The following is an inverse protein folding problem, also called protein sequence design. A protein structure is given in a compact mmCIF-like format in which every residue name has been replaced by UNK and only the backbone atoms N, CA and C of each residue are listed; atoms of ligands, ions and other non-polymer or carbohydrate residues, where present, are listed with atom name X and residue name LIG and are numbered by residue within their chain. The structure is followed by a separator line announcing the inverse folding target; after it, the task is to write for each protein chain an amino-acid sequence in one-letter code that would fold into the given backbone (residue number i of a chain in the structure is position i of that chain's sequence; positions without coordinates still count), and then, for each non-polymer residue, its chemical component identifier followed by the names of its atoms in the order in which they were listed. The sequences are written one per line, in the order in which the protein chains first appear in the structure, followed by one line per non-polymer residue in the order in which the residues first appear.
data_IF_977861339558
#
_entry.id   IF_977861339558
#
_cell.length_a   1.000
_cell.length_b   1.000
_cell.length_c   1.000
_cell.angle_alpha   90.00
_cell.angle_beta   90.00
_cell.angle_gamma   90.00
#
_symmetry.space_group_name_H-M   'P 1'
#
loop_
_entity.id
_entity.type
_entity.pdbx_description
1 polymer ?
#
# COMPACT_ATOMS: atom_id res chain seq x y z
N UNK A 1 22.62 10.64 15.41
CA UNK A 1 21.69 10.47 15.99
C UNK A 1 20.04 9.91 15.46
N UNK A 2 20.01 8.34 15.25
CA UNK A 2 19.03 7.44 15.03
C UNK A 2 17.96 7.55 16.37
N UNK A 3 17.18 8.58 17.09
CA UNK A 3 16.71 8.19 18.09
C UNK A 3 15.21 7.76 17.36
N UNK A 4 15.06 6.12 17.61
CA UNK A 4 13.93 5.37 16.78
C UNK A 4 12.84 5.74 17.66
N UNK A 5 11.68 5.84 16.37
CA UNK A 5 10.33 6.52 17.60
C UNK A 5 10.14 5.20 18.65
N UNK A 6 9.58 5.98 19.71
CA UNK A 6 8.90 5.44 20.64
C UNK A 6 7.68 4.26 20.34
N UNK A 7 7.28 3.26 21.03
CA UNK A 7 6.37 2.40 20.58
C UNK A 7 5.11 3.29 20.49
N UNK A 8 4.87 3.75 21.78
CA UNK A 8 3.72 4.77 21.76
C UNK A 8 3.57 5.71 20.88
N UNK A 9 4.63 6.57 20.31
CA UNK A 9 4.19 6.87 18.91
C UNK A 9 4.21 5.93 18.02
N UNK A 10 4.88 5.01 17.32
CA UNK A 10 4.20 3.91 16.15
C UNK A 10 3.03 3.49 16.31
N UNK A 11 2.47 3.26 17.74
CA UNK A 11 1.13 2.81 17.76
C UNK A 11 0.27 3.43 17.69
N UNK A 12 0.04 5.02 17.90
CA UNK A 12 -0.93 5.98 17.65
C UNK A 12 -0.78 6.44 15.92
N UNK A 13 0.15 6.17 15.21
CA UNK A 13 0.10 6.17 13.80
C UNK A 13 -1.02 4.76 13.28
N UNK A 14 -0.13 3.64 13.72
CA UNK A 14 -1.08 2.55 13.49
C UNK A 14 -2.50 2.69 13.51
N UNK A 15 -2.79 3.27 14.81
CA UNK A 15 -4.27 3.28 15.29
C UNK A 15 -4.86 4.42 13.82
N UNK A 16 -4.23 5.42 14.07
CA UNK A 16 -4.80 6.01 13.12
C UNK A 16 -5.36 6.00 11.27
N UNK A 17 -4.14 4.79 11.20
CA UNK A 17 -3.82 4.61 9.66
C UNK A 17 -4.99 3.19 9.79
N UNK A 18 -5.45 2.82 10.87
CA UNK A 18 -6.18 2.08 11.00
C UNK A 18 -7.69 2.48 10.71
N UNK A 19 -7.79 3.38 11.86
CA UNK A 19 -9.42 4.86 11.22
C UNK A 19 -9.24 4.78 10.31
N UNK A 20 -8.76 5.20 9.48
CA UNK A 20 -8.67 5.53 7.77
C UNK A 20 -9.45 4.57 7.10
N UNK A 21 -9.15 3.41 7.26
CA UNK A 21 -9.19 2.39 6.57
C UNK A 21 -10.56 1.76 7.63
N UNK A 22 -11.32 1.75 8.19
CA UNK A 22 -12.55 1.54 8.86
C UNK A 22 -13.52 1.97 8.36
N UNK A 23 -12.97 3.74 8.30
CA UNK A 23 -13.89 4.62 7.47
C UNK A 23 -14.43 4.44 6.01
N UNK A 24 -12.76 4.29 5.45
CA UNK A 24 -12.81 3.94 4.33
C UNK A 24 -13.53 3.01 3.80
N UNK A 25 -13.67 1.59 4.40
CA UNK A 25 -14.89 0.44 4.40
C UNK A 25 -16.17 0.27 4.91
N UNK A 26 -16.17 0.89 5.61
CA UNK A 26 -17.92 1.29 6.74
C UNK A 26 -19.23 0.20 5.76
N UNK A 27 -19.01 0.84 4.58
CA UNK A 27 -19.88 0.43 3.97
C UNK A 27 -19.78 -0.91 2.83
N UNK A 28 -18.22 -2.02 3.06
CA UNK A 28 -18.47 -2.77 2.50
C UNK A 28 -17.97 -4.35 3.69
N UNK A 29 -17.71 -5.33 3.25
CA UNK A 29 -16.77 -6.62 3.80
C UNK A 29 -15.59 -6.28 4.44
N UNK A 30 -15.01 -5.90 3.63
CA UNK A 30 -13.66 -5.38 3.83
C UNK A 30 -13.35 -4.38 5.28
N UNK A 31 -12.27 -5.56 5.80
CA UNK A 31 -11.84 -4.67 7.04
C UNK A 31 -10.74 -4.01 7.20
N UNK A 32 -9.38 -3.94 5.91
CA UNK A 32 -8.14 -3.47 5.73
C UNK A 32 -8.15 -3.32 4.37
N UNK A 33 -6.71 -2.63 3.87
CA UNK A 33 -6.24 -3.17 2.80
C UNK A 33 -5.76 -4.24 2.34
N UNK A 34 -5.35 -5.37 3.07
CA UNK A 34 -4.76 -6.43 2.31
C UNK A 34 -6.17 -7.51 2.08
N UNK A 35 -7.73 -7.22 3.06
CA UNK A 35 -8.80 -7.70 1.92
C UNK A 35 -8.95 -7.54 0.95
N UNK A 36 -8.54 -6.31 0.29
CA UNK A 36 -8.56 -5.80 -1.05
C UNK A 36 -8.70 -7.29 -2.29
N UNK A 37 -9.51 -7.61 -3.02
CA UNK A 37 -9.41 -7.99 -4.18
C UNK A 37 -8.55 -7.58 -5.19
N UNK A 38 -8.29 -8.32 -6.68
CA UNK A 38 -7.76 -7.48 -7.71
C UNK A 38 -9.11 -6.62 -7.84
N UNK A 39 -10.41 -7.12 -8.06
CA UNK A 39 -11.73 -6.04 -8.57
C UNK A 39 -12.07 -5.06 -7.57
N UNK A 40 -11.53 -5.35 -6.02
CA UNK A 40 -11.97 -4.04 -5.31
C UNK A 40 -10.80 -2.77 -5.76
N UNK A 41 -9.35 -3.51 -5.40
CA UNK A 41 -8.42 -2.74 -6.06
C UNK A 41 -8.58 -1.68 -7.71
N UNK A 42 -9.25 -2.27 -8.43
CA UNK A 42 -9.44 -1.44 -9.36
C UNK A 42 -10.76 -0.34 -9.29
N UNK A 43 -11.51 -0.81 -8.72
CA UNK A 43 -12.97 -0.35 -8.55
C UNK A 43 -12.74 0.68 -6.96
N UNK A 44 -11.67 1.08 -6.16
CA UNK A 44 -11.74 1.73 -4.74
C UNK A 44 -10.55 2.21 -4.70
N UNK A 45 -9.47 2.13 -5.86
CA UNK A 45 -7.86 2.75 -5.52
C UNK A 45 -8.07 2.92 -6.84
N UNK A 46 -7.83 4.71 -6.88
CA UNK A 46 -7.21 5.54 -8.00
C UNK A 46 -5.77 6.03 -7.87
N UNK A 47 -5.35 5.79 -8.98
CA UNK A 47 -4.02 5.54 -9.19
C UNK A 47 -3.68 7.26 -10.12
N UNK A 48 -2.58 7.74 -10.06
CA UNK A 48 -2.30 8.99 -10.87
C UNK A 48 -1.52 8.15 -11.74
N UNK A 49 -1.51 9.20 -13.20
CA UNK A 49 -0.75 8.33 -14.51
C UNK A 49 0.73 7.94 -13.57
N UNK A 50 1.59 8.99 -13.58
CA UNK A 50 2.84 8.84 -12.39
C UNK A 50 3.29 7.43 -11.84
N UNK A 51 2.04 6.92 -11.03
CA UNK A 51 1.74 6.05 -10.33
C UNK A 51 1.84 4.65 -11.24
N UNK A 52 1.08 4.94 -12.17
CA UNK A 52 0.71 3.69 -13.39
C UNK A 52 1.94 3.44 -14.18
N UNK A 53 2.98 4.39 -14.51
CA UNK A 53 4.04 4.75 -15.10
C UNK A 53 4.96 3.47 -14.58
N UNK A 54 4.88 4.26 -13.39
CA UNK A 54 6.11 3.50 -12.14
C UNK A 54 6.03 1.80 -12.41
N UNK A 55 4.12 1.46 -12.05
CA UNK A 55 4.25 0.48 -11.83
C UNK A 55 4.25 -0.73 -13.11
N UNK A 56 4.11 -0.17 -14.21
CA UNK A 56 5.01 -0.85 -15.64
C UNK A 56 6.22 -1.28 -16.01
N UNK A 57 6.72 0.35 -15.30
CA UNK A 57 8.17 -0.24 -15.64
C UNK A 57 8.79 -0.84 -14.92
N UNK A 58 8.14 -1.20 -13.35
CA UNK A 58 8.21 -2.30 -12.56
C UNK A 58 8.00 -3.45 -12.87
N UNK A 59 6.88 -3.84 -13.70
CA UNK A 59 6.56 -5.10 -14.12
C UNK A 59 7.75 -5.60 -15.17
N UNK A 60 8.07 -4.53 -15.97
CA UNK A 60 9.32 -4.99 -17.00
C UNK A 60 10.45 -4.79 -16.73
N UNK A 61 11.37 -4.23 -15.61
CA UNK A 61 11.93 -4.88 -14.72
C UNK A 61 12.45 -5.55 -13.43
N UNK A 62 11.43 -5.62 -12.98
CA UNK A 62 11.11 -6.34 -12.07
C UNK A 62 10.86 -7.83 -11.99
N UNK A 63 10.21 -7.86 -13.55
CA UNK A 63 9.20 -9.06 -13.56
C UNK A 63 8.07 -9.41 -12.80
N UNK A 64 7.60 -8.39 -12.18
CA UNK A 64 6.69 -8.51 -11.39
C UNK A 64 5.25 -9.67 -11.81
N UNK A 65 4.64 -10.98 -11.31
CA UNK A 65 3.67 -11.56 -11.15
C UNK A 65 2.82 -10.81 -10.93
N UNK A 66 1.29 -10.87 -11.56
CA UNK A 66 0.07 -10.48 -11.19
C UNK A 66 -0.15 -10.22 -9.29
N UNK A 67 0.22 -11.47 -9.21
CA UNK A 67 -0.22 -11.43 -7.64
C UNK A 67 0.72 -10.29 -6.76
N UNK A 68 1.39 -9.99 -7.41
CA UNK A 68 3.04 -9.07 -6.71
C UNK A 68 2.59 -7.48 -7.24
N UNK A 69 1.82 -7.45 -8.71
CA UNK A 69 1.98 -6.08 -9.01
C UNK A 69 0.30 -5.78 -7.46
N UNK A 70 -1.02 -6.41 -7.94
CA UNK A 70 -1.74 -6.35 -6.96
C UNK A 70 -1.72 -5.80 -5.26
N UNK A 71 -0.44 -6.87 -4.73
CA UNK A 71 0.19 -6.64 -3.19
C UNK A 71 1.11 -5.51 -3.30
N UNK A 72 1.57 -5.01 -4.15
CA UNK A 72 2.23 -3.52 -4.35
C UNK A 72 1.17 -2.25 -4.32
N UNK A 73 0.35 -2.54 -5.09
CA UNK A 73 -0.93 -1.57 -4.97
C UNK A 73 -1.32 -1.36 -3.20
N UNK A 74 -1.82 -2.48 -2.80
CA UNK A 74 -2.11 -2.06 -1.21
C UNK A 74 -1.24 -2.17 -0.07
N UNK A 75 -0.01 -2.13 -0.50
CA UNK A 75 0.87 -2.13 0.62
C UNK A 75 1.28 -0.66 0.51
N UNK A 76 1.44 0.52 -1.19
CA UNK A 76 1.43 1.64 -0.82
C UNK A 76 0.08 1.74 -0.29
N UNK A 77 -0.87 1.35 -0.74
CA UNK A 77 -1.90 2.40 0.34
C UNK A 77 -2.12 2.31 1.33
N UNK A 78 -1.61 1.47 2.30
CA UNK A 78 -1.30 0.82 3.75
C UNK A 78 -0.09 2.06 4.35
N UNK A 79 1.21 2.62 3.26
CA UNK A 79 1.87 3.57 3.70
C UNK A 79 1.47 5.10 3.15
N UNK A 80 0.53 4.91 2.37
CA UNK A 80 -0.21 6.64 2.47
C UNK A 80 -1.18 6.56 4.12
N UNK A 81 -2.01 5.34 4.06
CA UNK A 81 -2.31 5.44 5.48
C UNK A 81 -2.04 5.68 6.70
N UNK A 82 -0.46 5.01 6.83
CA UNK A 82 0.65 5.97 8.00
C UNK A 82 0.81 6.91 8.02
N UNK A 83 1.14 7.72 6.86
CA UNK A 83 1.21 8.92 5.93
C UNK A 83 0.17 9.93 6.70
N UNK A 84 -1.09 9.35 6.62
CA UNK A 84 -2.27 9.86 6.64
C UNK A 84 -2.86 10.53 5.53
N UNK A 85 -1.88 10.22 4.43
CA UNK A 85 -2.52 11.07 3.09
C UNK A 85 -4.24 10.46 2.40
N UNK A 86 -4.80 11.16 1.84
CA UNK A 86 -6.20 10.43 1.21
C UNK A 86 -5.46 9.46 -0.03
N UNK A 87 -4.83 9.91 -1.18
CA UNK A 87 -4.07 9.62 -2.29
C UNK A 87 -3.04 8.88 -2.27
N UNK A 88 -2.69 7.94 -2.91
CA UNK A 88 -1.30 7.01 -3.58
C UNK A 88 -0.68 7.95 -3.96
N UNK A 89 0.51 8.16 -3.79
CA UNK A 89 1.57 9.12 -4.04
C UNK A 89 2.89 8.22 -5.02
N UNK A 90 3.32 8.83 -5.63
CA UNK A 90 4.65 7.99 -6.28
C UNK A 90 5.61 7.55 -5.18
N UNK A 91 5.84 8.73 -4.28
CA UNK A 91 6.80 7.98 -3.06
C UNK A 91 6.24 6.59 -2.91
N UNK A 92 4.68 6.20 -2.21
CA UNK A 92 4.39 5.57 -1.34
C UNK A 92 4.58 4.12 -2.28
N UNK A 93 4.46 4.43 -3.64
CA UNK A 93 4.74 3.39 -4.40
C UNK A 93 5.83 2.91 -4.76
N UNK A 94 7.08 3.62 -4.86
CA UNK A 94 8.45 3.33 -4.69
C UNK A 94 8.63 2.79 -4.07
N UNK A 95 8.30 3.11 -2.40
CA UNK A 95 8.78 2.33 -1.41
C UNK A 95 7.61 0.89 -1.23
N UNK A 96 6.59 1.15 -1.31
CA UNK A 96 5.92 -0.42 -1.83
C UNK A 96 7.00 -1.75 -2.33
N UNK A 97 7.75 -1.12 -3.48
CA UNK A 97 8.34 -1.41 -4.49
C UNK A 97 9.60 -2.29 -3.91
N UNK A 98 10.22 -1.63 -3.10
CA UNK A 98 11.25 -1.55 -1.84
C UNK A 98 10.70 -3.06 -1.21
N UNK A 99 9.79 -3.08 -0.43
CA UNK A 99 9.46 -3.80 0.62
C UNK A 99 9.28 -5.09 -0.22
N UNK A 100 9.84 -5.33 -1.41
CA UNK A 100 9.63 -6.60 -1.87
C UNK A 100 9.83 -7.47 -1.02
N UNK A 101 9.21 -8.89 -0.81
CA UNK A 101 9.66 -10.06 0.03
C UNK A 101 10.49 -10.99 -0.92
N UNK A 102 11.90 -10.89 -0.88
CA UNK A 102 12.26 -12.26 -1.64
C UNK A 102 11.18 -13.61 -1.25
N UNK A 103 10.90 -14.11 -2.08
CA UNK A 103 10.04 -15.42 -2.22
C UNK A 103 11.17 -16.20 -1.70
N UNK A 104 11.02 -16.58 -0.63
CA UNK A 104 11.37 -17.50 0.12
C UNK A 104 10.98 -18.55 -0.66
N UNK A 105 11.61 -19.68 -1.69
CA UNK A 105 11.15 -20.72 -2.39
C UNK A 105 10.78 -20.69 -3.64
N UNK A 106 11.43 -20.70 -4.76
CA UNK A 106 11.37 -22.60 -4.86
C UNK A 106 12.48 -23.45 -4.30
#
# INVERSE_FOLDING_TARGET
DFQSESSKKIKKRIQKARDIQTRRYRKTRLVCNSDLSAKDIKEKISLSAECIKLLRQAVGTLHLSARTYFRTIKIARTIADLAGEKEISVSHMAESLQYRPKEMGA
#
